data_IF_813543576309
#
_entry.id   IF_813543576309
#
_cell.length_a   1.000
_cell.length_b   1.000
_cell.length_c   1.000
_cell.angle_alpha   90.00
_cell.angle_beta   90.00
_cell.angle_gamma   90.00
#
_symmetry.space_group_name_H-M   'P 1'
#
loop_
_entity.id
_entity.type
_entity.pdbx_description
1 polymer ?
#
# COMPACT_ATOMS: atom_id res chain seq x y z
N UNK A 1 0.06 -34.06 4.27
CA UNK A 1 -0.17 -32.12 3.69
C UNK A 1 -0.77 -32.66 2.14
N UNK A 2 -1.88 -32.80 1.50
CA UNK A 2 -2.13 -33.06 0.66
C UNK A 2 -2.09 -31.40 -0.02
N UNK A 3 -1.35 -30.94 -1.19
CA UNK A 3 -1.20 -29.99 -1.68
C UNK A 3 -2.42 -30.30 -2.75
N UNK A 4 -3.97 -29.97 -2.98
CA UNK A 4 -4.79 -30.12 -3.72
C UNK A 4 -4.22 -29.83 -5.07
N UNK A 5 -3.44 -29.84 -6.22
CA UNK A 5 -3.71 -29.42 -7.13
C UNK A 5 -4.86 -29.04 -7.84
N UNK A 6 -5.01 -27.51 -7.97
CA UNK A 6 -6.49 -27.53 -8.70
C UNK A 6 -5.90 -27.46 -10.21
N UNK A 7 -6.76 -28.07 -11.02
CA UNK A 7 -6.84 -29.12 -11.56
C UNK A 7 -6.75 -27.44 -13.29
N UNK A 8 -5.60 -27.87 -14.45
CA UNK A 8 -5.50 -26.79 -15.18
C UNK A 8 -6.99 -25.94 -15.59
N UNK A 9 -8.34 -26.59 -15.70
CA UNK A 9 -9.37 -25.63 -15.69
C UNK A 9 -10.28 -25.15 -14.97
N UNK A 10 -9.71 -25.38 -13.32
CA UNK A 10 -10.53 -24.84 -12.71
C UNK A 10 -9.49 -23.33 -12.30
N UNK A 11 -8.01 -23.25 -13.03
CA UNK A 11 -7.54 -22.02 -12.61
C UNK A 11 -7.40 -21.52 -13.87
N UNK A 12 -8.29 -22.00 -14.91
CA UNK A 12 -8.81 -21.27 -16.22
C UNK A 12 -10.25 -20.74 -15.52
N UNK A 13 -10.79 -21.18 -15.06
CA UNK A 13 -12.18 -20.85 -14.54
C UNK A 13 -12.14 -19.54 -13.76
N UNK A 14 -11.22 -19.57 -13.12
CA UNK A 14 -10.90 -18.86 -11.68
C UNK A 14 -10.46 -17.20 -12.53
N UNK A 15 -9.58 -17.35 -13.53
CA UNK A 15 -9.00 -16.38 -14.49
C UNK A 15 -10.44 -15.41 -15.09
N UNK A 16 -11.25 -16.52 -16.09
CA UNK A 16 -12.26 -16.03 -16.57
C UNK A 16 -13.33 -15.38 -15.64
N UNK A 17 -13.56 -15.36 -14.26
CA UNK A 17 -14.28 -15.15 -13.28
C UNK A 17 -14.13 -13.83 -13.11
N UNK A 18 -12.71 -13.52 -12.94
CA UNK A 18 -11.21 -12.89 -12.15
C UNK A 18 -11.76 -11.70 -13.51
N UNK A 19 -11.66 -12.14 -14.93
CA UNK A 19 -11.78 -11.03 -15.90
C UNK A 19 -12.81 -10.05 -16.32
N UNK A 20 -14.21 -11.29 -16.21
CA UNK A 20 -15.83 -10.88 -16.04
C UNK A 20 -16.07 -9.67 -14.70
N UNK A 21 -15.53 -10.10 -13.87
CA UNK A 21 -15.47 -9.03 -12.42
C UNK A 21 -14.84 -7.88 -12.92
N UNK A 22 -13.87 -7.84 -13.66
CA UNK A 22 -13.03 -6.81 -14.07
C UNK A 22 -13.62 -5.70 -15.11
N UNK A 23 -14.43 -6.71 -16.16
CA UNK A 23 -15.01 -5.57 -17.19
C UNK A 23 -16.39 -5.16 -16.59
N UNK A 24 -16.91 -5.51 -15.43
CA UNK A 24 -18.30 -5.78 -15.21
C UNK A 24 -18.13 -4.46 -14.50
N UNK A 25 -16.88 -4.33 -13.56
CA UNK A 25 -16.56 -2.76 -12.68
C UNK A 25 -15.75 -2.08 -13.51
N UNK A 26 -15.34 -1.95 -14.73
CA UNK A 26 -15.16 -0.85 -15.30
C UNK A 26 -16.29 -0.15 -16.55
N UNK A 27 -16.98 -0.89 -16.26
CA UNK A 27 -18.36 -0.05 -17.25
C UNK A 27 -19.39 1.16 -16.31
N UNK A 28 -19.25 0.48 -15.47
CA UNK A 28 -20.26 1.22 -14.46
C UNK A 28 -19.28 1.91 -13.76
N UNK A 29 -20.10 3.71 -13.62
CA UNK A 29 -19.39 4.63 -12.53
C UNK A 29 -19.34 4.45 -11.04
N UNK A 30 -18.48 4.45 -10.37
CA UNK A 30 -18.41 4.13 -9.02
C UNK A 30 -19.18 4.53 -7.89
N UNK A 31 -19.61 3.59 -6.65
CA UNK A 31 -20.42 3.78 -6.02
C UNK A 31 -20.34 4.76 -5.02
N UNK A 32 -21.42 5.34 -4.46
CA UNK A 32 -20.77 6.64 -3.63
C UNK A 32 -19.83 5.89 -2.34
N UNK A 33 -20.37 4.36 -1.77
CA UNK A 33 -19.58 3.94 -0.88
C UNK A 33 -17.73 3.61 -1.31
N UNK A 34 -17.94 3.27 -2.77
CA UNK A 34 -17.02 2.88 -3.47
C UNK A 34 -15.47 4.34 -3.37
N UNK A 35 -16.23 5.49 -4.08
CA UNK A 35 -15.34 7.04 -3.34
C UNK A 35 -15.44 7.37 -2.81
N UNK A 36 -16.43 7.09 -0.93
CA UNK A 36 -15.70 7.27 0.30
C UNK A 36 -14.98 6.63 0.46
N UNK A 37 -14.68 5.11 0.04
CA UNK A 37 -13.73 4.42 0.14
C UNK A 37 -12.02 4.96 -0.37
N UNK A 38 -12.18 5.38 -1.43
CA UNK A 38 -11.23 6.01 -2.49
C UNK A 38 -10.99 7.24 -1.82
N UNK A 39 -11.64 7.99 -1.01
CA UNK A 39 -11.71 9.24 -0.42
C UNK A 39 -10.67 8.68 1.43
N UNK A 40 -10.87 7.73 1.61
CA UNK A 40 -10.05 6.95 3.12
C UNK A 40 -8.74 6.89 2.09
N UNK A 41 -8.42 6.02 1.24
CA UNK A 41 -7.44 5.95 0.69
C UNK A 41 -6.64 6.74 0.81
N UNK A 42 -7.09 8.23 0.03
CA UNK A 42 -6.06 9.29 -0.55
C UNK A 42 -6.12 9.84 0.94
N UNK A 43 -6.62 9.81 1.86
CA UNK A 43 -6.26 10.55 3.26
C UNK A 43 -5.07 9.80 3.85
N UNK A 44 -4.65 8.83 3.15
CA UNK A 44 -3.73 7.96 3.85
C UNK A 44 -1.95 8.40 3.26
N UNK A 45 -2.23 9.20 2.19
CA UNK A 45 -1.52 9.01 1.00
C UNK A 45 -0.08 10.55 1.77
N UNK A 46 -1.10 11.46 2.49
CA UNK A 46 -0.09 12.52 3.15
C UNK A 46 0.31 11.84 4.23
N UNK A 47 -0.06 11.80 5.31
CA UNK A 47 0.98 10.68 6.54
C UNK A 47 1.62 9.86 5.96
N UNK A 48 1.66 9.10 4.61
CA UNK A 48 2.51 8.34 4.29
C UNK A 48 3.64 9.14 3.70
N UNK A 49 3.36 9.94 2.81
CA UNK A 49 4.85 11.13 2.32
C UNK A 49 5.25 11.64 3.76
N UNK A 50 4.37 12.30 4.31
CA UNK A 50 5.22 13.35 6.14
C UNK A 50 6.48 11.43 6.30
N UNK A 51 5.78 10.72 6.86
CA UNK A 51 5.91 9.45 6.89
C UNK A 51 7.95 8.97 6.44
N UNK A 52 7.83 9.10 4.88
CA UNK A 52 8.54 8.71 4.37
C UNK A 52 9.56 9.68 4.14
N UNK A 53 9.30 11.69 4.39
CA UNK A 53 10.23 12.60 4.36
C UNK A 53 10.99 12.73 5.67
N UNK A 54 10.34 12.20 7.14
CA UNK A 54 10.81 12.10 8.41
C UNK A 54 11.67 10.73 8.00
N UNK A 55 11.50 9.73 7.85
CA UNK A 55 12.17 8.55 7.90
C UNK A 55 13.62 8.61 6.72
N UNK A 56 13.83 9.65 6.13
CA UNK A 56 14.70 10.40 5.55
C UNK A 56 15.20 11.05 5.87
N UNK A 57 14.78 11.84 6.71
CA UNK A 57 15.88 13.10 7.67
C UNK A 57 16.27 12.32 9.08
N UNK A 58 15.40 11.89 9.15
CA UNK A 58 16.21 10.68 10.57
C UNK A 58 17.34 9.48 10.07
N UNK A 59 17.45 9.19 8.91
CA UNK A 59 18.34 8.15 8.72
C UNK A 59 19.44 9.16 8.13
N UNK A 60 19.79 10.34 8.09
CA UNK A 60 20.97 11.37 7.46
C UNK A 60 21.92 11.65 8.89
N UNK A 61 21.05 11.66 9.90
CA UNK A 61 21.70 12.03 11.16
C UNK A 61 22.30 11.14 12.04
N UNK A 62 22.24 9.42 11.78
CA UNK A 62 23.07 8.82 12.97
C UNK A 62 24.33 8.57 11.74
N UNK A 63 24.49 8.51 10.30
CA UNK A 63 25.34 8.24 9.28
C UNK A 63 27.10 9.53 9.88
N UNK A 64 26.25 10.66 10.68
CA UNK A 64 27.32 11.59 11.03
C UNK A 64 28.07 11.03 12.79
N UNK A 65 27.40 10.16 12.99
CA UNK A 65 27.50 10.45 15.14
C UNK A 65 28.10 8.82 14.79
N UNK A 66 29.05 8.62 16.14
CA UNK A 66 29.29 7.45 16.11
C UNK A 66 28.02 6.92 16.92
N UNK A 67 27.86 5.46 16.94
CA UNK A 67 26.33 4.34 16.98
C UNK A 67 26.62 4.73 18.39
N UNK A 68 27.60 4.40 18.92
CA UNK A 68 27.61 3.87 20.30
C UNK A 68 27.65 4.86 21.22
N UNK A 69 27.92 6.01 20.90
CA UNK A 69 27.41 7.27 21.57
C UNK A 69 25.83 7.56 22.26
N UNK A 70 25.32 8.24 22.91
CA UNK A 70 23.86 8.31 23.47
C UNK A 70 23.43 8.81 22.44
N UNK A 71 24.05 9.95 21.56
CA UNK A 71 23.21 10.49 20.67
C UNK A 71 23.04 9.85 19.07
N UNK A 72 24.23 9.11 18.93
CA UNK A 72 23.99 7.88 17.98
C UNK A 72 23.05 6.81 18.60
N UNK A 73 22.87 6.18 19.79
CA UNK A 73 21.91 5.84 20.17
C UNK A 73 20.39 6.04 20.02
N UNK A 74 20.66 6.86 20.33
CA UNK A 74 19.04 8.34 20.33
C UNK A 74 18.97 8.42 18.86
N UNK A 75 19.27 8.80 17.84
CA UNK A 75 19.44 9.13 16.41
C UNK A 75 18.76 7.75 16.06
N UNK A 76 19.38 6.40 16.16
CA UNK A 76 18.98 5.11 15.63
C UNK A 76 17.79 4.98 15.90
N UNK A 77 17.50 4.64 17.30
CA UNK A 77 16.17 4.82 18.07
C UNK A 77 14.93 5.77 16.77
N UNK A 78 15.28 6.60 17.08
CA UNK A 78 14.80 8.03 15.72
C UNK A 78 14.26 6.87 14.78
N UNK A 79 14.53 6.41 14.22
CA UNK A 79 15.03 5.70 12.88
C UNK A 79 14.07 4.92 12.78
N UNK A 80 14.09 3.57 13.90
CA UNK A 80 13.64 2.17 14.41
C UNK A 80 12.33 3.14 14.35
N UNK A 81 11.66 4.39 15.23
CA UNK A 81 10.25 4.63 15.55
C UNK A 81 9.67 4.86 14.55
N UNK A 82 10.51 5.81 13.38
CA UNK A 82 9.98 5.82 11.99
C UNK A 82 10.07 5.07 10.48
N UNK A 83 10.48 3.58 11.23
CA UNK A 83 9.79 2.74 10.28
C UNK A 83 9.16 1.97 10.90
N UNK A 84 9.00 1.75 11.99
CA UNK A 84 7.43 1.04 12.27
C UNK A 84 6.44 1.98 12.29
N UNK A 85 6.18 3.46 12.20
CA UNK A 85 5.32 4.25 11.72
C UNK A 85 5.35 3.91 10.31
N UNK A 86 6.09 3.89 9.51
CA UNK A 86 5.42 3.47 8.01
C UNK A 86 5.61 2.02 7.96
N UNK A 87 5.39 1.18 8.68
CA UNK A 87 5.21 0.02 8.57
C UNK A 87 3.40 0.09 8.76
N UNK A 88 3.30 0.56 9.72
CA UNK A 88 1.74 0.57 10.26
C UNK A 88 1.15 1.40 9.23
N UNK A 89 1.17 2.64 8.23
CA UNK A 89 0.44 3.09 7.14
C UNK A 89 0.55 2.08 6.06
N UNK A 90 1.89 1.74 5.71
CA UNK A 90 1.41 0.65 4.60
C UNK A 90 0.27 -0.95 5.02
N UNK A 91 0.57 -1.27 6.21
CA UNK A 91 -0.74 -2.32 6.47
C UNK A 91 -1.55 -2.22 6.83
N UNK A 92 -1.90 -0.35 7.12
CA UNK A 92 -3.73 -0.16 6.72
C UNK A 92 -3.93 0.54 5.26
N UNK A 93 -2.74 0.43 4.14
CA UNK A 93 -3.28 0.72 2.48
C UNK A 93 -3.52 -0.80 2.46
N UNK A 94 -2.74 -1.85 2.19
CA UNK A 94 -3.14 -2.86 2.52
C UNK A 94 -4.38 -3.38 2.86
N UNK A 95 -5.05 -3.25 4.11
CA UNK A 95 -5.66 -3.67 4.38
C UNK A 95 -7.36 -3.01 3.54
N UNK A 96 -6.99 -1.82 2.90
CA UNK A 96 -7.58 -0.85 2.17
C UNK A 96 -7.55 -1.69 0.79
N UNK A 97 -6.93 -2.16 0.21
CA UNK A 97 -6.62 -2.69 -1.28
C UNK A 97 -6.29 -1.49 -1.88
N UNK A 98 -6.28 -2.24 -3.58
CA UNK A 98 -6.23 -1.28 -4.31
C UNK A 98 -7.96 -0.59 -4.46
N UNK A 99 -8.03 0.99 -4.91
CA UNK A 99 -8.59 1.47 -5.29
C UNK A 99 -9.81 1.20 -6.25
N UNK A 100 -11.04 1.13 -6.08
CA UNK A 100 -12.00 0.80 -7.45
C UNK A 100 -11.74 1.88 -8.88
N UNK A 101 -11.50 3.00 -8.01
CA UNK A 101 -11.81 4.18 -9.04
C UNK A 101 -10.65 4.45 -9.97
N UNK A 102 -9.25 3.87 -9.32
CA UNK A 102 -7.72 4.18 -9.88
C UNK A 102 -7.82 2.64 -11.00
N UNK A 103 -9.04 1.93 -11.07
CA UNK A 103 -8.86 0.74 -12.15
C UNK A 103 -10.12 1.31 -13.29
N UNK A 104 -10.65 2.76 -12.95
CA UNK A 104 -11.32 3.16 -14.32
C UNK A 104 -10.24 4.58 -15.11
N UNK A 105 -9.65 4.92 -14.32
CA UNK A 105 -8.98 6.08 -15.08
C UNK A 105 -7.25 5.64 -16.04
N UNK A 106 -7.55 4.15 -16.02
CA UNK A 106 -6.36 3.71 -16.91
C UNK A 106 -6.47 3.54 -18.05
N UNK A 107 -8.02 4.09 -19.04
CA UNK A 107 -8.13 3.56 -20.43
C UNK A 107 -8.19 5.27 -20.66
N UNK A 108 -7.78 6.46 -20.01
CA UNK A 108 -7.40 7.47 -20.87
C UNK A 108 -5.88 8.40 -21.51
N UNK A 109 -5.41 7.35 -21.14
CA UNK A 109 -3.84 7.57 -21.44
C UNK A 109 -3.12 6.69 -22.36
N UNK A 110 -3.92 6.08 -23.25
CA UNK A 110 -3.27 5.74 -24.56
C UNK A 110 -3.72 6.19 -25.99
#
# INVERSE_FOLDING_TARGET
MEYRMMEPAGLDFLKKLREKNRTEKKERPPTEEEMNFCIKLQEQDSPKIRARQMLKRARKRPKKLNPNSEEGKKAMNEVERCNEALVTVNEILRYYGQCPCLIAQSTHLL
#
